data_IF_389747279238
#
_entry.id   IF_389747279238
#
_cell.length_a   1.000
_cell.length_b   1.000
_cell.length_c   1.000
_cell.angle_alpha   90.00
_cell.angle_beta   90.00
_cell.angle_gamma   90.00
#
_symmetry.space_group_name_H-M   'P 1'
#
loop_
_entity.id
_entity.type
_entity.pdbx_description
1 polymer ?
#
# COMPACT_ATOMS: atom_id res chain seq x y z
N UNK A 1 6.16 28.06 5.80
CA UNK A 1 6.11 27.12 5.88
C UNK A 1 6.71 26.87 4.12
N UNK A 2 7.05 25.81 3.62
CA UNK A 2 7.37 25.03 2.49
C UNK A 2 6.23 23.66 2.51
N UNK A 3 6.18 23.70 1.18
CA UNK A 3 5.09 22.91 0.78
C UNK A 3 5.98 22.23 -0.43
N UNK A 4 5.87 20.91 -0.13
CA UNK A 4 5.95 19.51 -1.25
C UNK A 4 5.60 18.43 -1.40
N UNK A 5 5.27 18.67 -2.77
CA UNK A 5 3.84 17.77 -3.21
C UNK A 5 4.74 16.71 -4.69
N UNK A 6 4.57 15.59 -4.44
CA UNK A 6 5.24 14.56 -5.11
C UNK A 6 4.36 13.19 -5.05
N UNK A 7 3.51 13.50 -4.69
CA UNK A 7 2.19 12.51 -4.53
C UNK A 7 1.23 12.33 -5.64
N UNK A 8 -0.04 13.01 -5.87
CA UNK A 8 -0.91 13.54 -6.94
C UNK A 8 -0.85 15.14 -7.01
N UNK A 9 -0.77 15.65 -8.29
CA UNK A 9 -1.75 16.90 -8.95
C UNK A 9 -3.24 17.37 -7.89
N UNK A 10 -4.12 16.07 -7.84
CA UNK A 10 -5.25 16.58 -7.28
C UNK A 10 -4.81 16.72 -6.07
N UNK A 11 -3.97 16.31 -4.75
CA UNK A 11 -3.95 16.61 -3.79
C UNK A 11 -4.00 18.05 -3.50
N UNK A 12 -3.40 18.88 -4.07
CA UNK A 12 -3.61 20.61 -3.77
C UNK A 12 -3.99 21.48 -5.14
N UNK A 13 -5.06 22.21 -4.72
CA UNK A 13 -5.69 23.11 -5.18
C UNK A 13 -4.29 24.36 -5.85
N UNK A 14 -3.95 24.37 -7.27
CA UNK A 14 -2.84 24.60 -7.65
C UNK A 14 -3.65 26.28 -7.63
N UNK A 15 -3.93 26.79 -7.97
CA UNK A 15 -4.36 28.62 -7.80
C UNK A 15 -4.52 29.33 -6.53
N UNK A 16 -5.16 28.43 -5.30
CA UNK A 16 -4.90 28.52 -4.12
C UNK A 16 -3.37 28.63 -3.69
N UNK A 17 -2.51 27.69 -3.64
CA UNK A 17 -1.05 27.77 -3.29
C UNK A 17 -0.20 28.84 -3.95
N UNK A 18 -0.65 29.21 -5.68
CA UNK A 18 -0.40 30.09 -6.18
C UNK A 18 -0.17 31.61 -5.55
N UNK A 19 -1.70 31.58 -4.67
CA UNK A 19 -1.99 33.01 -4.30
C UNK A 19 -1.19 32.85 -2.89
N UNK A 20 -1.29 31.91 -2.01
CA UNK A 20 -0.60 31.73 -0.82
C UNK A 20 0.67 31.90 -1.16
N UNK A 21 1.77 31.65 -2.30
CA UNK A 21 3.24 31.93 -2.06
C UNK A 21 3.39 33.17 -2.69
N UNK A 22 2.23 33.93 -3.61
CA UNK A 22 2.65 35.42 -3.87
C UNK A 22 2.32 36.23 -2.75
N UNK A 23 1.47 36.11 -2.07
CA UNK A 23 1.27 36.85 -0.74
C UNK A 23 1.88 36.25 0.53
N UNK A 24 2.97 35.60 0.26
CA UNK A 24 4.14 34.97 1.13
C UNK A 24 3.87 34.73 2.34
N UNK A 25 2.46 33.57 2.45
CA UNK A 25 2.22 32.85 3.87
C UNK A 25 2.89 31.47 3.34
N UNK A 26 3.27 31.03 2.75
CA UNK A 26 4.06 30.01 2.14
C UNK A 26 5.67 31.20 1.76
N UNK A 27 6.78 30.18 2.46
CA UNK A 27 8.12 30.63 1.54
C UNK A 27 8.73 29.74 0.64
N UNK A 28 8.10 29.22 0.10
CA UNK A 28 8.15 28.53 -1.33
C UNK A 28 7.51 27.23 -0.96
N UNK A 29 7.80 26.88 -2.35
CA UNK A 29 7.26 25.12 -3.13
C UNK A 29 7.71 24.36 -3.60
N UNK A 30 7.92 22.77 -3.95
CA UNK A 30 8.42 22.05 -4.85
C UNK A 30 7.21 21.16 -5.43
N UNK A 31 6.98 21.10 -6.69
CA UNK A 31 5.79 20.55 -6.77
C UNK A 31 6.35 19.46 -8.25
N UNK A 32 6.39 18.36 -8.23
CA UNK A 32 6.54 17.38 -9.30
C UNK A 32 5.31 16.62 -10.01
N UNK A 33 3.97 16.79 -9.59
CA UNK A 33 2.79 16.67 -9.95
C UNK A 33 1.63 17.65 -10.29
N UNK A 34 1.07 17.00 -11.64
CA UNK A 34 -0.13 18.44 -11.78
C UNK A 34 -1.47 17.99 -12.06
N UNK A 35 -2.03 18.53 -11.71
CA UNK A 35 -3.63 18.14 -11.94
C UNK A 35 -4.32 17.86 -13.55
N UNK A 36 -3.26 18.97 -14.36
CA UNK A 36 -2.90 18.87 -15.69
C UNK A 36 -1.94 18.58 -16.36
N UNK A 37 -1.08 17.20 -16.71
CA UNK A 37 -0.22 17.52 -17.25
C UNK A 37 0.18 16.78 -18.36
N UNK A 38 1.10 17.68 -19.57
CA UNK A 38 0.75 17.20 -20.89
C UNK A 38 1.28 15.85 -21.40
N UNK A 39 0.35 15.59 -22.47
CA UNK A 39 0.40 13.82 -23.05
C UNK A 39 1.85 13.50 -23.57
N UNK A 40 3.04 15.06 -24.26
CA UNK A 40 3.63 14.36 -25.06
C UNK A 40 4.62 15.86 -24.89
N UNK A 41 5.82 15.51 -24.92
CA UNK A 41 7.09 16.85 -24.88
C UNK A 41 6.94 17.89 -25.88
N UNK A 42 5.60 17.89 -26.87
CA UNK A 42 5.10 19.14 -27.55
C UNK A 42 4.16 19.61 -27.32
N UNK A 43 3.58 19.08 -26.21
CA UNK A 43 1.98 19.42 -25.45
C UNK A 43 2.97 21.00 -24.54
N UNK A 44 2.30 22.14 -24.64
CA UNK A 44 2.51 23.40 -23.65
C UNK A 44 1.79 23.25 -21.95
N UNK A 45 3.01 23.39 -21.26
CA UNK A 45 2.89 23.09 -19.68
C UNK A 45 2.27 24.40 -19.87
N UNK A 46 1.05 24.55 -19.33
CA UNK A 46 0.79 25.79 -18.43
C UNK A 46 0.04 25.61 -16.94
N UNK A 47 1.08 26.52 -16.27
CA UNK A 47 0.38 26.26 -14.67
C UNK A 47 0.95 27.99 -14.26
N UNK A 48 -0.66 28.32 -13.10
CA UNK A 48 -0.11 29.60 -12.41
C UNK A 48 1.08 29.74 -11.57
N UNK A 49 1.64 28.47 -11.19
CA UNK A 49 2.71 28.20 -10.43
C UNK A 49 4.34 29.11 -11.18
N UNK A 50 3.93 28.74 -12.72
CA UNK A 50 5.25 29.61 -13.56
C UNK A 50 5.64 30.70 -13.58
N UNK A 51 7.14 30.47 -13.24
CA UNK A 51 7.28 32.49 -13.05
C UNK A 51 7.72 32.88 -11.85
N UNK A 52 7.07 32.06 -10.49
CA UNK A 52 7.39 32.53 -9.23
C UNK A 52 8.39 31.67 -8.91
N UNK A 53 9.52 32.85 -8.39
CA UNK A 53 10.70 32.74 -7.70
C UNK A 53 11.24 31.64 -6.73
N UNK A 54 9.94 31.20 -5.66
CA UNK A 54 10.28 30.72 -4.53
C UNK A 54 9.29 29.08 -4.69
N UNK A 55 9.49 28.44 -6.13
CA UNK A 55 8.75 27.74 -6.46
C UNK A 55 9.38 26.88 -7.73
N UNK A 56 9.77 25.55 -7.11
CA UNK A 56 10.13 24.67 -7.88
C UNK A 56 9.70 23.17 -8.36
N UNK A 57 9.31 23.43 -9.82
CA UNK A 57 8.80 22.55 -10.95
C UNK A 57 9.58 21.95 -11.34
N UNK A 58 8.97 20.39 -11.16
CA UNK A 58 9.72 18.92 -11.85
C UNK A 58 8.81 18.46 -12.90
N UNK A 59 9.36 17.64 -13.81
CA UNK A 59 8.60 17.42 -14.89
C UNK A 59 8.08 15.98 -14.56
N UNK A 60 7.64 14.99 -13.48
CA UNK A 60 7.26 13.50 -13.20
C UNK A 60 7.72 13.24 -13.81
N UNK A 61 8.75 13.06 -13.63
CA UNK A 61 9.69 11.80 -14.69
C UNK A 61 10.46 10.36 -13.66
N UNK A 62 9.83 11.12 -12.72
CA UNK A 62 10.45 9.47 -11.40
C UNK A 62 10.28 8.30 -11.57
N UNK A 63 8.65 7.87 -12.17
CA UNK A 63 8.43 6.95 -12.57
C UNK A 63 8.74 6.47 -13.92
N UNK A 64 9.08 7.37 -14.74
CA UNK A 64 8.74 7.28 -16.33
C UNK A 64 9.96 6.63 -16.99
N UNK A 65 11.51 6.57 -15.98
CA UNK A 65 12.83 6.37 -17.30
C UNK A 65 12.69 4.92 -17.20
N UNK A 66 13.20 4.26 -17.97
CA UNK A 66 13.23 3.16 -18.17
C UNK A 66 13.61 2.20 -16.56
N UNK A 67 14.96 2.53 -16.39
CA UNK A 67 15.40 2.04 -14.84
C UNK A 67 14.59 2.04 -13.98
N UNK A 68 13.46 3.10 -13.63
CA UNK A 68 12.38 3.05 -12.73
C UNK A 68 11.54 1.85 -13.13
N UNK A 69 11.16 1.93 -14.66
CA UNK A 69 9.82 0.85 -14.76
C UNK A 69 10.37 -0.25 -14.58
N UNK A 70 11.77 -0.75 -14.74
CA UNK A 70 12.23 -1.94 -14.69
C UNK A 70 12.51 -2.43 -13.24
N UNK A 71 12.90 -1.35 -11.88
CA UNK A 71 12.92 -1.71 -10.75
C UNK A 71 11.70 -1.91 -10.21
N UNK A 72 10.75 -0.74 -10.81
CA UNK A 72 9.08 -1.11 -10.23
C UNK A 72 8.60 -2.50 -10.73
N UNK A 73 8.81 -2.81 -11.50
CA UNK A 73 8.12 -4.45 -12.17
C UNK A 73 9.03 -5.86 -11.38
N UNK A 74 10.06 -5.60 -10.97
CA UNK A 74 10.82 -6.30 -9.72
C UNK A 74 10.14 -5.76 -8.69
N UNK A 75 10.16 -5.15 -8.01
CA UNK A 75 9.93 -5.03 -6.71
C UNK A 75 8.30 -5.35 -6.74
N UNK A 76 7.20 -4.61 -7.64
CA UNK A 76 5.97 -5.30 -7.70
C UNK A 76 5.78 -7.05 -7.84
N UNK A 77 6.90 -7.35 -8.97
CA UNK A 77 6.91 -8.81 -8.93
C UNK A 77 7.19 -9.73 -7.72
N UNK A 78 8.20 -9.30 -6.69
CA UNK A 78 8.56 -9.69 -5.36
C UNK A 78 7.47 -9.73 -4.39
N UNK A 79 7.02 -8.48 -4.28
CA UNK A 79 5.74 -8.25 -3.04
C UNK A 79 4.28 -9.51 -3.67
N UNK A 80 4.14 -9.81 -4.50
CA UNK A 80 3.36 -10.77 -5.45
C UNK A 80 3.25 -11.94 -5.39
N UNK A 81 4.85 -12.11 -5.48
CA UNK A 81 5.63 -13.63 -4.91
C UNK A 81 5.72 -13.79 -3.72
N UNK A 82 5.97 -12.61 -2.78
CA UNK A 82 5.68 -12.93 -1.06
C UNK A 82 4.36 -13.34 -0.34
N UNK A 83 3.07 -12.38 -1.01
CA UNK A 83 1.64 -12.28 -1.00
C UNK A 83 1.26 -14.20 -1.23
N UNK A 84 1.77 -14.43 -2.40
CA UNK A 84 1.50 -15.87 -3.20
C UNK A 84 2.19 -17.32 -2.51
N UNK A 85 3.37 -16.77 -1.94
CA UNK A 85 3.63 -17.96 -1.42
C UNK A 85 3.69 -17.96 -0.08
N UNK A 86 3.40 -16.96 0.84
CA UNK A 86 3.65 -16.58 2.38
C UNK A 86 2.39 -15.70 3.05
N UNK A 87 1.37 -15.15 1.75
CA UNK A 87 0.68 -14.22 2.45
C UNK A 87 1.33 -12.66 2.96
N UNK A 88 2.48 -12.50 2.73
CA UNK A 88 3.00 -11.17 3.47
C UNK A 88 2.43 -10.32 2.46
N UNK A 89 1.87 -8.97 3.18
CA UNK A 89 0.89 -7.74 2.72
C UNK A 89 2.07 -6.57 2.58
N UNK A 90 2.53 -6.58 2.98
CA UNK A 90 3.92 -5.49 3.31
C UNK A 90 3.66 -4.81 1.82
N UNK A 91 3.69 -2.82 2.50
CA UNK A 91 3.51 -1.81 1.43
C UNK A 91 1.91 -1.66 1.20
N UNK A 92 0.84 -2.46 1.24
CA UNK A 92 -0.76 -2.43 1.19
C UNK A 92 -0.98 -1.05 1.53
N UNK A 93 -1.45 -0.68 0.97
CA UNK A 93 -1.72 0.72 1.26
C UNK A 93 -3.61 0.28 1.86
N UNK A 94 -4.02 -0.39 1.40
CA UNK A 94 -5.80 -0.20 1.34
C UNK A 94 -5.99 -1.43 2.05
N UNK A 95 -5.31 -2.07 2.73
CA UNK A 95 -5.23 -3.75 3.11
C UNK A 95 -4.25 -3.35 4.50
N UNK A 96 -4.61 -4.56 5.83
CA UNK A 96 -3.60 -4.70 6.95
C UNK A 96 -2.31 -5.24 6.20
N UNK A 97 -1.49 -4.64 6.92
CA UNK A 97 0.06 -4.71 6.06
C UNK A 97 0.92 -5.81 7.20
N UNK A 98 1.17 -6.87 7.09
CA UNK A 98 1.84 -8.01 7.65
C UNK A 98 3.10 -8.18 6.88
N UNK A 99 4.44 -8.47 7.99
CA UNK A 99 5.42 -9.17 7.26
C UNK A 99 5.50 -10.81 8.29
N UNK A 100 5.23 -11.47 6.93
CA UNK A 100 5.45 -12.95 7.35
C UNK A 100 6.27 -13.86 7.66
N UNK A 101 6.61 -14.46 8.84
CA UNK A 101 7.90 -15.64 8.26
C UNK A 101 7.85 -16.48 7.35
N UNK A 102 8.85 -17.00 6.74
CA UNK A 102 8.86 -18.44 5.97
C UNK A 102 8.29 -19.55 6.98
N UNK A 103 7.27 -20.54 7.08
CA UNK A 103 6.61 -21.21 7.43
C UNK A 103 7.01 -22.74 6.76
N UNK A 104 8.07 -23.08 6.77
CA UNK A 104 8.54 -24.38 5.87
C UNK A 104 7.84 -25.55 7.05
N UNK A 105 7.49 -26.60 6.26
CA UNK A 105 6.66 -27.93 6.91
C UNK A 105 5.71 -27.74 7.65
N UNK A 106 4.82 -26.58 7.75
CA UNK A 106 3.99 -25.64 8.19
C UNK A 106 2.86 -25.97 7.03
N UNK A 107 1.39 -25.64 6.99
CA UNK A 107 0.55 -25.57 6.32
C UNK A 107 -0.22 -24.18 7.20
N UNK A 108 -0.52 -23.11 5.97
CA UNK A 108 -0.59 -21.35 6.32
C UNK A 108 -1.85 -21.39 5.48
N UNK A 109 -2.97 -20.90 6.73
CA UNK A 109 -4.38 -20.34 6.47
C UNK A 109 -4.64 -18.90 6.67
N UNK A 110 -4.67 -18.14 5.35
CA UNK A 110 -5.27 -16.70 5.09
C UNK A 110 -6.45 -16.82 5.51
N UNK A 111 -6.87 -15.60 6.36
CA UNK A 111 -8.63 -15.29 6.23
C UNK A 111 -8.75 -13.66 6.88
N UNK A 112 -9.74 -13.83 6.00
CA UNK A 112 -10.49 -11.96 5.87
C UNK A 112 -11.59 -12.25 6.64
N UNK A 113 -11.63 -11.15 7.53
CA UNK A 113 -12.98 -11.28 8.18
C UNK A 113 -13.31 -9.62 8.08
N UNK A 114 -14.19 -9.39 8.47
CA UNK A 114 -14.90 -8.24 9.03
C UNK A 114 -13.77 -7.45 10.49
N UNK A 115 -13.33 -6.23 10.66
CA UNK A 115 -12.83 -5.97 12.37
C UNK A 115 -14.07 -5.98 13.35
N UNK A 116 -14.48 -7.45 13.69
CA UNK A 116 -15.77 -7.01 14.84
C UNK A 116 -15.79 -8.16 16.19
N UNK A 117 -15.76 -7.44 17.50
CA UNK A 117 -15.54 -8.86 18.55
C UNK A 117 -16.25 -9.90 18.27
N UNK A 118 -15.27 -10.94 18.78
CA UNK A 118 -15.72 -12.37 19.13
C UNK A 118 -15.16 -13.13 17.69
N UNK A 119 -14.74 -12.52 16.36
CA UNK A 119 -14.29 -13.76 15.01
C UNK A 119 -13.08 -14.15 15.28
N UNK A 120 -11.63 -13.87 16.11
CA UNK A 120 -11.00 -14.87 16.38
C UNK A 120 -11.16 -15.97 17.29
N UNK A 121 -12.30 -15.54 18.40
CA UNK A 121 -12.26 -16.58 19.23
C UNK A 121 -13.00 -17.66 18.50
N UNK A 122 -13.71 -17.69 17.46
CA UNK A 122 -15.07 -18.50 16.50
C UNK A 122 -13.61 -18.96 15.96
N UNK A 123 -12.89 -18.55 15.18
CA UNK A 123 -11.99 -19.14 13.92
C UNK A 123 -11.04 -20.18 14.83
N UNK A 124 -10.50 -19.79 16.00
CA UNK A 124 -9.45 -20.77 16.56
C UNK A 124 -10.91 -21.55 17.53
N UNK A 125 -11.98 -21.84 17.56
CA UNK A 125 -13.14 -22.53 18.18
C UNK A 125 -13.08 -23.48 17.12
N UNK A 126 -12.82 -23.42 15.59
CA UNK A 126 -13.15 -24.29 14.36
C UNK A 126 -11.76 -25.03 14.71
N UNK A 127 -10.70 -24.24 14.69
CA UNK A 127 -9.44 -25.06 14.87
C UNK A 127 -9.42 -26.27 15.65
N UNK A 128 -9.84 -25.77 17.43
CA UNK A 128 -9.83 -26.54 18.37
C UNK A 128 -10.95 -27.59 18.38
N UNK A 129 -11.96 -27.43 17.39
CA UNK A 129 -13.18 -28.72 17.33
C UNK A 129 -12.65 -29.21 16.22
N UNK A 130 -11.70 -29.56 15.26
CA UNK A 130 -11.03 -30.41 14.18
C UNK A 130 -9.84 -30.74 14.93
N UNK A 131 -9.27 -30.65 16.43
CA UNK A 131 -7.94 -31.43 16.59
C UNK A 131 -6.61 -30.74 16.06
N UNK A 132 -6.90 -29.59 15.55
CA UNK A 132 -5.80 -28.31 14.88
C UNK A 132 -4.84 -27.78 15.39
N UNK A 133 -4.02 -27.99 15.74
CA UNK A 133 -2.68 -27.00 16.44
C UNK A 133 -2.30 -26.20 15.78
N UNK A 134 -2.49 -25.31 16.29
CA UNK A 134 -1.69 -23.41 15.72
C UNK A 134 -0.73 -23.53 16.42
N UNK A 135 0.31 -23.22 15.32
CA UNK A 135 2.21 -23.12 15.64
C UNK A 135 2.09 -21.77 15.32
N UNK A 136 1.96 -20.96 14.35
CA UNK A 136 1.68 -19.67 14.71
C UNK A 136 0.29 -18.85 14.35
N UNK A 137 0.13 -18.02 14.71
CA UNK A 137 -0.79 -17.15 14.27
C UNK A 137 -0.35 -15.27 14.21
N UNK A 138 -0.77 -14.65 13.50
CA UNK A 138 -0.36 -13.35 13.13
C UNK A 138 -1.95 -12.77 12.94
N UNK A 139 -2.44 -11.86 13.15
CA UNK A 139 -3.15 -10.88 13.22
C UNK A 139 -2.86 -9.40 13.36
N UNK A 140 -3.26 -8.83 11.80
CA UNK A 140 -3.46 -7.51 11.69
C UNK A 140 -4.45 -6.93 11.01
N UNK A 141 -5.49 -5.91 11.72
CA UNK A 141 -6.34 -4.92 11.55
C UNK A 141 -6.25 -3.56 11.12
N UNK A 142 -7.26 -2.86 10.21
CA UNK A 142 -7.89 -1.84 10.38
C UNK A 142 -8.95 -1.33 10.77
N UNK A 143 -9.78 -0.03 10.71
CA UNK A 143 -10.72 0.39 11.34
C UNK A 143 -12.20 -1.08 10.62
N UNK A 144 -11.75 -1.64 9.56
CA UNK A 144 -12.84 -2.30 8.34
C UNK A 144 -12.66 -3.97 8.53
N UNK A 145 -11.22 -4.25 8.73
CA UNK A 145 -11.16 -5.66 8.24
C UNK A 145 -10.25 -6.19 8.95
N UNK A 146 -10.23 -7.37 9.00
CA UNK A 146 -8.93 -8.24 9.85
C UNK A 146 -8.49 -8.92 9.13
N UNK A 147 -7.11 -8.78 9.04
CA UNK A 147 -6.23 -10.54 8.39
C UNK A 147 -5.70 -11.27 9.50
N UNK A 148 -6.12 -12.16 9.43
CA UNK A 148 -5.07 -13.78 10.17
C UNK A 148 -5.01 -14.31 9.67
N UNK A 149 -3.41 -14.63 10.14
CA UNK A 149 -2.71 -15.65 8.82
C UNK A 149 -2.81 -17.15 9.89
N UNK A 150 -2.86 -18.23 10.00
CA UNK A 150 -2.46 -19.27 10.78
C UNK A 150 -1.53 -20.40 10.25
N UNK A 151 -0.46 -20.89 11.13
CA UNK A 151 0.12 -21.69 10.69
C UNK A 151 0.07 -22.93 11.61
N UNK A 152 -0.65 -24.23 10.78
CA UNK A 152 -0.21 -25.23 11.68
C UNK A 152 0.14 -26.45 11.14
N UNK A 153 0.54 -27.41 11.79
CA UNK A 153 1.39 -28.48 11.70
C UNK A 153 0.83 -29.47 10.15
N UNK A 154 1.69 -30.03 9.53
CA UNK A 154 2.09 -30.54 8.80
C UNK A 154 1.35 -31.82 8.52
N UNK A 155 0.82 -32.54 9.55
CA UNK A 155 0.04 -33.90 10.23
C UNK A 155 -1.45 -33.48 9.98
N UNK A 156 -1.72 -31.81 9.93
CA UNK A 156 -3.25 -31.27 9.36
C UNK A 156 -3.57 -32.27 8.37
N UNK A 157 -4.66 -33.26 7.98
CA UNK A 157 -5.10 -33.82 7.07
C UNK A 157 -5.96 -32.97 6.14
N UNK A 158 -6.78 -33.23 5.23
CA UNK A 158 -7.35 -32.45 4.12
C UNK A 158 -8.24 -30.82 4.34
N UNK A 159 -7.49 -29.92 4.98
CA UNK A 159 -8.53 -28.92 4.83
C UNK A 159 -9.14 -28.33 4.25
N UNK A 160 -9.65 -29.08 2.39
CA UNK A 160 -10.35 -28.64 1.55
C UNK A 160 -12.06 -28.48 2.34
N UNK A 161 -12.07 -29.38 3.47
CA UNK A 161 -13.69 -29.23 3.80
C UNK A 161 -14.06 -28.33 5.07
N UNK A 162 -13.20 -27.76 5.75
CA UNK A 162 -13.12 -26.60 6.50
C UNK A 162 -14.08 -25.03 6.15
N UNK A 163 -15.46 -25.03 6.15
CA UNK A 163 -15.92 -24.03 5.49
C UNK A 163 -16.12 -23.03 6.67
N UNK A 164 -14.97 -22.06 6.88
CA UNK A 164 -15.32 -20.64 7.79
C UNK A 164 -15.97 -19.74 7.23
#
# INVERSE_FOLDING_TARGET
AILINASRGTVVEIDPLADALRAGQLLGAAIDVFPVEPRTNKDEFTSPLRGLDNVILTPHIGGSTMEAQANIGLEVAEKLVKYSDNGTTTSAVNFPEVALPAHPGQKRILHVHHNVPGVLSAINQVFAQHGLNIVGQYLRTDEKLGYVVMDIGAEAQDLSLIHI
#
